data_IF_652246803519
#
_entry.id   IF_652246803519
#
_cell.length_a   1.000
_cell.length_b   1.000
_cell.length_c   1.000
_cell.angle_alpha   90.00
_cell.angle_beta   90.00
_cell.angle_gamma   90.00
#
_symmetry.space_group_name_H-M   'P 1'
#
loop_
_entity.id
_entity.type
_entity.pdbx_description
1 polymer ?
#
# COMPACT_ATOMS: atom_id res chain seq x y z
N UNK A 1 18.75 -32.16 48.62
CA UNK A 1 19.53 -30.85 48.11
C UNK A 1 19.54 -30.87 46.17
N UNK A 2 18.23 -30.50 45.96
CA UNK A 2 18.43 -30.65 44.16
C UNK A 2 17.02 -29.92 43.91
N UNK A 3 16.50 -28.87 43.39
CA UNK A 3 14.97 -28.40 43.11
C UNK A 3 14.67 -27.14 43.49
N UNK A 4 15.62 -25.65 43.58
CA UNK A 4 15.10 -24.72 43.66
C UNK A 4 16.24 -24.12 42.67
N UNK A 5 16.24 -23.71 41.13
CA UNK A 5 16.83 -23.05 40.36
C UNK A 5 15.99 -22.89 39.07
N UNK A 6 14.45 -22.89 38.75
CA UNK A 6 14.17 -23.10 37.36
C UNK A 6 12.86 -22.45 37.77
N UNK A 7 12.00 -21.72 38.67
CA UNK A 7 11.13 -20.91 38.88
C UNK A 7 10.98 -19.36 38.73
N UNK A 8 12.75 -19.09 38.04
CA UNK A 8 12.62 -17.86 38.32
C UNK A 8 13.19 -16.78 36.67
N UNK A 9 12.63 -17.60 36.21
CA UNK A 9 12.78 -17.34 34.58
C UNK A 9 11.64 -16.86 33.85
N UNK A 10 10.79 -17.28 34.65
CA UNK A 10 9.21 -17.02 33.96
C UNK A 10 8.95 -14.86 34.53
N UNK A 11 8.75 -14.36 33.91
CA UNK A 11 8.40 -12.73 33.76
C UNK A 11 9.44 -12.16 33.46
N UNK A 12 10.13 -11.86 32.50
CA UNK A 12 10.60 -10.71 31.45
C UNK A 12 10.02 -11.12 30.32
N UNK A 13 8.75 -11.00 30.10
CA UNK A 13 7.90 -10.93 28.89
C UNK A 13 8.04 -9.40 28.57
N UNK A 14 9.42 -8.42 28.31
CA UNK A 14 8.53 -6.94 27.82
C UNK A 14 7.57 -7.13 27.03
N UNK A 15 6.33 -6.79 26.89
CA UNK A 15 5.46 -6.55 26.44
C UNK A 15 5.83 -5.30 25.66
N UNK A 16 6.73 -5.45 24.61
CA UNK A 16 6.19 -4.62 23.31
C UNK A 16 5.01 -4.00 22.84
N UNK A 17 3.91 -3.18 23.25
CA UNK A 17 3.16 -2.98 22.63
C UNK A 17 3.50 -2.71 21.52
N UNK A 18 3.35 -2.66 20.59
CA UNK A 18 2.96 -2.49 19.18
C UNK A 18 2.39 -1.15 18.96
N UNK A 19 2.94 -0.04 18.43
CA UNK A 19 2.54 1.41 18.42
C UNK A 19 1.30 1.15 17.58
N UNK A 20 0.12 1.95 17.99
CA UNK A 20 -0.85 1.61 17.84
C UNK A 20 -1.55 2.86 16.59
N UNK A 21 -1.85 2.96 15.89
CA UNK A 21 -2.54 4.31 15.28
C UNK A 21 -3.45 5.44 16.11
N UNK A 22 -2.74 6.51 16.31
CA UNK A 22 -3.57 7.26 17.32
C UNK A 22 -4.29 8.16 16.29
N UNK A 23 -5.91 8.42 16.49
CA UNK A 23 -6.56 8.79 15.14
C UNK A 23 -7.14 10.08 16.07
N UNK A 24 -6.73 11.27 15.97
CA UNK A 24 -7.59 12.73 16.45
C UNK A 24 -8.09 13.54 15.89
N UNK A 25 -8.97 14.49 15.90
CA UNK A 25 -9.53 15.82 15.50
C UNK A 25 -8.01 16.28 15.13
N UNK A 26 -8.35 17.02 13.80
CA UNK A 26 -7.39 18.30 14.36
C UNK A 26 -7.35 19.41 14.61
N UNK A 27 -8.59 19.58 15.34
CA UNK A 27 -8.58 21.16 16.54
C UNK A 27 -8.36 20.67 17.71
N UNK A 28 -7.59 18.98 18.13
CA UNK A 28 -7.27 18.49 18.83
C UNK A 28 -5.63 18.10 18.85
N UNK A 29 -5.26 18.21 17.40
CA UNK A 29 -3.76 18.31 17.13
C UNK A 29 -3.21 19.56 16.85
N UNK A 30 -3.76 20.19 16.54
CA UNK A 30 -3.31 22.04 16.08
C UNK A 30 -4.63 22.83 16.59
N UNK A 31 -3.91 24.13 17.02
CA UNK A 31 -4.55 25.01 17.93
C UNK A 31 -4.91 25.89 16.63
N UNK A 32 -4.79 26.23 15.65
CA UNK A 32 -4.65 27.16 14.89
C UNK A 32 -4.38 26.58 13.38
N UNK A 33 -4.43 27.63 12.33
CA UNK A 33 -3.65 27.59 11.08
C UNK A 33 -2.04 27.26 11.13
N UNK A 34 -1.87 28.23 11.94
CA UNK A 34 0.11 28.65 11.65
C UNK A 34 0.70 27.11 12.03
N UNK A 35 0.14 26.40 13.83
CA UNK A 35 0.61 25.72 14.07
C UNK A 35 0.08 24.18 13.19
N UNK A 36 -0.83 24.08 12.16
CA UNK A 36 -1.10 23.44 11.31
C UNK A 36 -0.14 22.84 10.33
N UNK A 37 0.66 23.85 9.27
CA UNK A 37 1.04 24.13 8.69
C UNK A 37 2.58 24.07 8.99
N UNK A 38 3.03 24.94 10.05
CA UNK A 38 4.50 24.84 10.42
C UNK A 38 4.85 23.03 11.26
N UNK A 39 3.69 22.84 11.96
CA UNK A 39 4.16 21.36 12.28
C UNK A 39 3.41 19.69 11.45
N UNK A 40 2.45 19.91 10.35
CA UNK A 40 1.92 18.98 9.64
C UNK A 40 3.02 18.28 9.38
N UNK A 41 3.90 19.07 8.23
CA UNK A 41 4.70 18.29 7.01
C UNK A 41 6.42 18.51 8.37
N UNK A 42 6.50 18.62 9.44
CA UNK A 42 7.96 19.22 10.16
C UNK A 42 8.33 20.59 9.52
N UNK A 43 9.64 20.95 9.27
CA UNK A 43 9.79 21.96 9.54
C UNK A 43 9.79 22.45 8.04
N UNK A 44 8.93 21.63 6.71
CA UNK A 44 8.70 22.07 5.64
C UNK A 44 8.16 23.80 5.36
N UNK A 45 7.67 24.14 6.26
CA UNK A 45 6.61 25.63 6.15
C UNK A 45 6.86 26.12 7.28
N UNK A 46 6.42 27.49 7.16
CA UNK A 46 6.53 28.41 7.67
C UNK A 46 5.44 29.85 7.52
N UNK A 47 4.31 30.08 8.69
CA UNK A 47 3.64 30.73 8.48
C UNK A 47 4.15 32.58 8.80
N UNK A 48 3.82 33.09 7.03
CA UNK A 48 4.16 34.96 6.98
C UNK A 48 2.53 35.45 7.15
N UNK A 49 2.50 36.34 7.42
CA UNK A 49 1.36 37.44 7.50
C UNK A 49 1.99 38.05 5.97
N UNK A 50 2.76 38.50 5.77
CA UNK A 50 3.04 39.76 4.54
C UNK A 50 2.83 38.60 3.28
N UNK A 51 1.65 38.74 2.68
CA UNK A 51 1.26 38.08 1.81
C UNK A 51 2.15 38.64 0.40
N UNK A 52 3.24 39.68 0.31
CA UNK A 52 4.62 39.91 -0.56
C UNK A 52 5.26 38.76 -0.40
N UNK A 53 5.23 38.47 0.84
CA UNK A 53 6.36 37.39 0.98
C UNK A 53 6.06 35.97 1.31
N UNK A 54 5.06 35.38 0.86
CA UNK A 54 4.73 34.02 1.50
C UNK A 54 3.92 33.58 0.54
N UNK A 55 3.79 32.27 -0.06
CA UNK A 55 3.58 31.79 -1.12
C UNK A 55 2.37 30.90 -0.86
N UNK A 56 1.16 30.80 -1.82
CA UNK A 56 0.00 29.83 -1.35
C UNK A 56 0.28 28.90 -2.35
N UNK A 57 -0.60 27.55 -1.75
CA UNK A 57 -0.45 26.77 -1.57
C UNK A 57 -1.37 25.86 -3.31
N UNK A 58 -2.02 26.95 -3.76
CA UNK A 58 -3.65 27.02 -4.49
C UNK A 58 -3.88 28.24 -4.99
N UNK A 59 -3.99 28.71 -6.43
CA UNK A 59 -4.74 29.86 -6.74
C UNK A 59 -5.48 29.76 -8.04
N UNK A 60 -6.28 30.75 -8.12
CA UNK A 60 -7.10 30.38 -9.39
C UNK A 60 -6.92 31.52 -10.63
N UNK A 61 -6.31 31.94 -10.36
CA UNK A 61 -5.94 33.65 -11.59
C UNK A 61 -5.10 32.67 -12.30
N UNK A 62 -5.16 33.42 -14.15
CA UNK A 62 -4.28 33.12 -14.71
C UNK A 62 -3.13 32.78 -15.05
N UNK A 63 -2.60 33.85 -13.92
CA UNK A 63 -1.02 33.83 -13.51
C UNK A 63 -0.74 33.82 -12.05
N UNK A 64 0.50 32.48 -12.00
CA UNK A 64 0.69 32.83 -10.84
C UNK A 64 1.15 33.07 -9.92
N UNK A 65 0.64 33.20 -8.50
CA UNK A 65 0.72 34.93 -8.03
C UNK A 65 2.73 34.69 -7.38
N UNK A 66 2.69 32.61 -7.12
CA UNK A 66 4.02 32.63 -6.64
C UNK A 66 5.25 32.87 -7.41
N UNK A 67 5.15 33.56 -8.40
CA UNK A 67 6.23 33.78 -9.81
C UNK A 67 6.66 35.18 -9.13
N UNK A 68 6.04 36.52 -8.77
CA UNK A 68 6.75 37.60 -8.41
C UNK A 68 7.37 37.53 -6.80
N UNK A 69 6.81 36.65 -6.15
CA UNK A 69 7.32 36.22 -4.66
C UNK A 69 8.92 35.19 -4.60
N UNK A 70 8.49 34.80 -5.65
CA UNK A 70 9.92 34.04 -5.93
C UNK A 70 10.65 34.71 -6.47
N UNK A 71 10.67 35.78 -7.41
CA UNK A 71 11.81 36.55 -8.06
C UNK A 71 12.34 37.62 -6.64
N UNK A 72 11.03 37.86 -6.25
CA UNK A 72 11.90 38.82 -4.91
C UNK A 72 13.05 38.27 -3.97
N UNK A 73 12.33 37.08 -3.55
CA UNK A 73 12.68 36.08 -2.31
C UNK A 73 14.28 35.67 -2.73
N UNK A 74 14.18 35.17 -4.12
CA UNK A 74 15.22 34.02 -4.88
C UNK A 74 15.31 35.16 -5.66
N UNK A 75 15.97 35.91 -6.02
CA UNK A 75 16.90 36.76 -7.83
C UNK A 75 17.48 35.82 -8.14
N UNK A 76 18.20 35.28 -7.78
CA UNK A 76 19.35 34.04 -8.06
C UNK A 76 18.37 32.68 -8.47
N UNK A 77 17.38 32.48 -7.90
CA UNK A 77 16.88 31.02 -7.62
C UNK A 77 16.26 30.58 -9.55
N UNK A 78 16.97 29.16 -9.66
CA UNK A 78 16.64 28.67 -11.17
C UNK A 78 15.12 27.55 -10.55
N UNK A 79 14.11 28.06 -11.24
CA UNK A 79 12.63 27.87 -11.58
C UNK A 79 12.78 27.06 -12.83
N UNK A 80 13.85 26.92 -13.25
CA UNK A 80 13.53 26.45 -15.13
C UNK A 80 14.11 24.79 -14.38
N UNK A 81 14.42 24.38 -13.49
CA UNK A 81 14.78 22.50 -13.18
C UNK A 81 13.90 22.49 -11.77
N UNK A 82 13.09 21.34 -12.49
CA UNK A 82 12.57 20.31 -11.02
C UNK A 82 13.32 20.04 -9.99
N UNK A 83 13.25 20.06 -9.03
CA UNK A 83 14.70 20.59 -7.46
C UNK A 83 13.96 19.19 -7.23
N UNK A 84 12.70 18.86 -6.63
CA UNK A 84 12.77 17.98 -5.80
C UNK A 84 12.52 16.55 -6.30
N UNK A 85 12.81 15.12 -6.19
CA UNK A 85 12.69 14.28 -6.42
C UNK A 85 11.20 13.26 -5.82
N UNK A 86 11.39 11.90 -6.64
CA UNK A 86 10.52 10.86 -6.33
C UNK A 86 9.49 11.23 -7.75
N UNK A 87 8.24 11.96 -7.48
CA UNK A 87 7.30 12.17 -8.82
C UNK A 87 7.41 13.24 -9.65
N UNK A 88 8.97 13.76 -9.48
CA UNK A 88 8.98 15.18 -10.17
C UNK A 88 9.60 14.50 -11.94
N UNK A 89 9.52 15.53 -12.68
CA UNK A 89 10.06 15.36 -13.90
C UNK A 89 11.53 16.29 -13.98
N UNK A 90 12.24 16.20 -14.66
CA UNK A 90 13.57 16.84 -14.98
C UNK A 90 13.07 18.42 -15.22
N UNK A 91 12.00 18.65 -15.62
CA UNK A 91 12.50 20.39 -16.45
C UNK A 91 10.79 20.61 -15.96
N UNK A 92 10.37 22.02 -15.62
CA UNK A 92 8.92 21.97 -15.76
C UNK A 92 8.72 21.98 -17.31
N UNK A 93 7.61 21.35 -17.61
CA UNK A 93 7.01 21.59 -18.75
C UNK A 93 5.35 21.85 -19.42
N UNK A 94 4.97 22.40 -19.87
CA UNK A 94 3.14 22.54 -20.15
C UNK A 94 2.82 20.97 -20.43
N UNK A 95 1.38 20.66 -19.54
CA UNK A 95 1.17 19.60 -19.51
C UNK A 95 -0.32 19.67 -20.63
N UNK A 96 -1.35 18.33 -20.74
CA UNK A 96 -1.84 18.06 -21.98
C UNK A 96 -3.37 18.70 -21.25
N UNK A 97 -4.22 18.62 -21.92
CA UNK A 97 -5.67 19.13 -21.71
C UNK A 97 -6.26 17.82 -20.62
N UNK A 98 -5.78 16.67 -20.44
CA UNK A 98 -5.78 15.60 -19.35
C UNK A 98 -5.76 16.00 -17.72
N UNK A 99 -4.20 16.94 -17.96
CA UNK A 99 -4.45 17.98 -16.58
C UNK A 99 -5.25 18.63 -16.12
N UNK A 100 -5.99 18.51 -15.65
CA UNK A 100 -7.46 18.97 -14.82
C UNK A 100 -7.44 18.89 -13.22
N UNK A 101 -6.66 17.61 -12.41
CA UNK A 101 -6.78 18.25 -10.74
C UNK A 101 -5.30 19.07 -10.48
N UNK A 102 -4.63 19.77 -11.27
CA UNK A 102 -3.59 19.76 -10.29
C UNK A 102 -3.73 21.15 -11.80
N UNK A 103 -4.38 22.05 -12.43
CA UNK A 103 -4.65 22.69 -13.83
C UNK A 103 -3.81 24.04 -12.91
N UNK A 104 -3.81 24.54 -12.04
CA UNK A 104 -3.00 25.68 -11.62
C UNK A 104 -1.70 25.66 -12.11
N UNK A 105 -1.10 25.17 -12.11
CA UNK A 105 0.55 24.68 -12.71
C UNK A 105 0.97 24.11 -14.22
N UNK A 106 -0.50 24.02 -14.96
CA UNK A 106 -0.30 23.48 -16.20
C UNK A 106 0.84 23.92 -17.51
N UNK A 107 1.02 25.39 -17.81
CA UNK A 107 1.60 25.66 -18.19
C UNK A 107 3.35 25.91 -18.03
N UNK A 108 3.41 25.03 -16.79
CA UNK A 108 5.17 25.13 -16.13
C UNK A 108 4.88 23.91 -15.08
N UNK A 109 4.35 23.22 -15.26
CA UNK A 109 4.25 21.82 -14.03
C UNK A 109 5.64 20.71 -13.96
N UNK A 110 6.35 20.67 -12.83
CA UNK A 110 6.70 19.62 -12.58
C UNK A 110 6.36 18.19 -11.79
N UNK A 111 5.36 18.10 -12.27
CA UNK A 111 4.75 16.72 -12.46
C UNK A 111 3.86 16.16 -13.93
N UNK A 112 3.60 15.18 -14.22
CA UNK A 112 2.57 14.96 -15.05
C UNK A 112 1.57 14.67 -15.01
N UNK A 113 0.67 14.38 -16.00
CA UNK A 113 -1.10 14.13 -15.82
C UNK A 113 -1.13 12.83 -15.05
N UNK A 114 -0.10 11.71 -15.08
CA UNK A 114 -0.26 10.68 -14.29
C UNK A 114 -0.02 11.08 -12.92
N UNK A 115 0.63 11.80 -12.75
CA UNK A 115 0.55 12.44 -10.97
C UNK A 115 -0.72 12.93 -10.65
N UNK A 116 -1.12 13.74 -11.43
CA UNK A 116 -1.88 14.87 -11.21
C UNK A 116 -3.49 14.43 -11.13
N UNK A 117 -3.68 13.60 -10.24
CA UNK A 117 -5.32 13.09 -10.04
C UNK A 117 -5.45 12.47 -8.25
N UNK A 118 -6.18 12.89 -7.59
CA UNK A 118 -6.49 12.47 -6.29
C UNK A 118 -6.00 11.26 -6.10
N UNK A 119 -6.15 10.22 -6.85
CA UNK A 119 -6.26 8.94 -6.62
C UNK A 119 -4.25 8.58 -6.81
N UNK A 120 -3.36 9.06 -7.42
CA UNK A 120 -2.23 8.67 -7.26
C UNK A 120 -1.35 9.60 -6.38
N UNK A 121 -2.19 10.88 -6.35
CA UNK A 121 -1.39 12.02 -5.51
C UNK A 121 -1.36 11.04 -3.79
N UNK A 122 -2.61 10.66 -3.73
CA UNK A 122 -2.94 9.92 -2.37
C UNK A 122 -2.26 8.32 -2.16
N UNK A 123 -1.93 7.60 -3.26
CA UNK A 123 -1.04 6.93 -2.83
C UNK A 123 0.51 6.58 -3.55
N UNK A 124 1.03 8.16 -4.11
CA UNK A 124 2.20 8.04 -4.71
C UNK A 124 3.16 7.53 -3.96
N UNK A 125 3.10 8.06 -2.19
CA UNK A 125 4.19 7.98 -1.33
C UNK A 125 4.24 6.19 -0.29
N UNK A 126 3.08 5.23 -1.16
CA UNK A 126 2.61 4.37 -0.33
C UNK A 126 1.31 4.51 0.47
N UNK A 127 1.30 3.11 1.25
CA UNK A 127 0.16 2.98 2.06
C UNK A 127 0.45 4.04 3.33
N UNK A 128 1.73 3.72 3.74
CA UNK A 128 1.58 4.41 5.00
C UNK A 128 1.65 5.85 4.88
N UNK A 129 1.66 6.80 4.17
CA UNK A 129 1.81 8.38 3.81
C UNK A 129 0.52 8.72 3.49
N UNK A 130 -0.93 7.85 3.12
CA UNK A 130 -1.94 8.30 2.76
C UNK A 130 -2.54 9.29 3.63
N UNK A 131 -3.27 10.51 3.40
CA UNK A 131 -3.75 11.24 4.41
C UNK A 131 -5.19 10.80 5.07
N UNK A 132 -5.83 9.90 4.45
CA UNK A 132 -7.05 9.22 5.13
C UNK A 132 -6.98 8.13 5.75
N UNK A 133 -5.30 7.98 6.49
CA UNK A 133 -5.53 6.47 7.14
C UNK A 133 -6.11 6.96 8.57
N UNK A 134 -6.87 7.81 9.04
CA UNK A 134 -7.66 7.72 9.99
C UNK A 134 -9.09 8.33 9.46
N UNK A 135 -9.44 7.28 8.65
CA UNK A 135 -10.67 7.81 7.96
C UNK A 135 -11.16 8.79 6.42
N UNK A 136 -12.22 8.93 5.96
CA UNK A 136 -12.33 9.27 4.43
C UNK A 136 -12.66 11.07 5.14
N UNK A 137 -11.24 11.83 4.74
CA UNK A 137 -11.83 13.08 5.13
C UNK A 137 -13.43 13.78 4.68
N UNK A 138 -13.60 14.96 5.22
CA UNK A 138 -15.01 15.61 4.34
C UNK A 138 -14.28 16.13 3.27
N UNK A 139 -14.80 16.81 1.95
CA UNK A 139 -14.58 17.10 0.66
C UNK A 139 -13.96 18.47 1.16
N UNK A 140 -14.10 19.60 1.77
CA UNK A 140 -13.76 20.38 2.08
C UNK A 140 -12.12 20.68 2.86
N UNK A 141 -11.96 19.75 3.39
CA UNK A 141 -10.64 19.18 3.82
C UNK A 141 -9.78 18.67 3.06
N UNK A 142 -10.18 17.67 2.22
CA UNK A 142 -9.40 16.51 1.49
C UNK A 142 -9.13 17.70 0.33
N UNK A 143 -9.62 18.56 0.11
CA UNK A 143 -9.75 19.95 -0.92
C UNK A 143 -8.07 19.97 -0.89
N UNK A 144 -7.59 20.42 0.30
CA UNK A 144 -6.53 21.18 0.63
C UNK A 144 -5.12 20.41 0.87
N UNK A 145 -5.54 19.04 1.29
CA UNK A 145 -4.27 18.04 1.00
C UNK A 145 -4.02 17.66 -0.45
N UNK A 146 -5.13 17.40 -1.63
CA UNK A 146 -4.78 17.91 -2.89
C UNK A 146 -4.39 18.90 -3.94
N UNK A 147 -4.24 20.06 -2.82
CA UNK A 147 -3.33 21.46 -3.27
C UNK A 147 -2.09 21.37 -2.74
N UNK A 148 -1.80 20.86 -1.59
CA UNK A 148 -0.76 21.19 -0.90
C UNK A 148 0.23 19.97 -1.66
N UNK A 149 -0.35 18.53 -2.18
CA UNK A 149 0.13 17.65 -3.21
C UNK A 149 0.46 18.05 -4.31
N UNK A 150 -0.40 19.10 -5.06
CA UNK A 150 -0.26 19.48 -6.55
C UNK A 150 1.31 20.33 -6.45
N UNK A 151 0.69 21.33 -5.47
CA UNK A 151 1.85 22.31 -5.12
C UNK A 151 3.67 21.74 -4.48
N UNK A 152 3.55 20.18 -4.25
CA UNK A 152 4.65 19.69 -3.89
C UNK A 152 5.17 18.99 -5.24
N UNK A 153 4.11 18.65 -5.81
CA UNK A 153 5.07 17.71 -7.00
C UNK A 153 5.11 18.69 -8.44
N UNK A 154 3.95 19.42 -8.23
CA UNK A 154 3.93 20.40 -9.96
C UNK A 154 4.43 21.62 -9.56
N UNK A 155 4.89 22.60 -8.88
CA UNK A 155 5.71 23.73 -8.73
C UNK A 155 7.04 23.72 -8.78
N UNK A 156 7.81 24.65 -10.01
CA UNK A 156 8.81 25.09 -10.00
C UNK A 156 9.54 25.69 -8.96
N UNK A 157 8.61 26.57 -8.09
CA UNK A 157 8.99 27.40 -7.33
C UNK A 157 9.55 26.19 -5.81
N UNK A 158 8.44 25.42 -5.60
CA UNK A 158 8.76 24.96 -4.01
C UNK A 158 10.30 24.37 -3.78
N UNK A 159 10.66 23.91 -5.12
CA UNK A 159 12.48 23.37 -5.35
C UNK A 159 13.24 24.54 -4.39
N UNK A 160 13.23 25.75 -4.48
CA UNK A 160 13.66 27.11 -3.94
C UNK A 160 13.92 26.96 -2.47
N UNK A 161 13.11 26.19 -2.14
CA UNK A 161 13.15 25.92 -0.76
C UNK A 161 14.16 24.54 -0.12
N UNK A 162 14.29 23.56 -1.44
CA UNK A 162 14.88 22.78 -0.73
C UNK A 162 15.79 23.11 0.45
N UNK A 163 16.39 21.52 1.05
CA UNK A 163 17.61 21.63 1.62
C UNK A 163 18.28 19.91 1.53
N UNK A 164 19.52 19.80 1.41
CA UNK A 164 19.94 18.62 1.30
C UNK A 164 19.87 17.83 2.73
N UNK A 165 19.64 16.96 2.95
CA UNK A 165 19.96 15.84 4.28
C UNK A 165 19.05 16.55 5.11
N UNK A 166 17.86 15.80 5.38
CA UNK A 166 16.98 16.45 6.89
C UNK A 166 17.21 16.14 8.10
N UNK A 167 17.05 16.21 9.23
CA UNK A 167 17.17 16.30 10.54
C UNK A 167 16.49 15.38 11.13
N UNK A 168 16.47 14.45 11.12
CA UNK A 168 15.59 13.41 12.44
C UNK A 168 16.05 13.71 13.83
N UNK A 169 15.36 14.17 14.11
CA UNK A 169 15.81 14.59 15.78
C UNK A 169 15.04 13.56 16.81
N UNK A 170 15.83 12.96 17.72
CA UNK A 170 15.24 12.11 19.05
C UNK A 170 14.42 12.46 19.58
N UNK A 171 12.76 12.46 19.92
CA UNK A 171 12.45 13.90 21.02
C UNK A 171 13.25 13.20 22.81
N UNK A 172 13.52 12.16 22.89
CA UNK A 172 14.30 12.03 24.05
C UNK A 172 15.53 12.61 24.61
N UNK A 173 16.14 12.32 23.16
CA UNK A 173 17.74 12.53 23.61
C UNK A 173 18.00 14.41 23.34
N UNK A 174 17.37 14.69 22.08
CA UNK A 174 17.39 16.05 21.23
C UNK A 174 18.55 15.90 20.50
N UNK A 175 19.31 14.71 20.25
CA UNK A 175 20.15 14.68 19.11
C UNK A 175 19.39 14.55 17.72
N UNK A 176 20.18 15.09 16.95
CA UNK A 176 19.72 15.35 15.44
C UNK A 176 20.83 14.19 14.48
N UNK A 177 20.51 13.83 13.59
CA UNK A 177 21.19 13.16 12.87
C UNK A 177 20.56 13.64 11.48
N UNK A 178 21.67 13.50 10.00
CA UNK A 178 21.23 13.73 8.84
C UNK A 178 20.51 12.44 8.45
N UNK A 179 19.10 12.74 8.20
CA UNK A 179 18.14 11.67 7.84
C UNK A 179 18.68 10.63 6.68
N UNK A 180 19.25 11.43 6.11
CA UNK A 180 19.78 11.13 4.37
C UNK A 180 20.91 9.90 4.71
N UNK A 181 20.20 8.79 4.46
CA UNK A 181 20.74 7.45 4.06
C UNK A 181 21.21 6.94 2.93
N UNK A 182 22.04 7.18 2.04
CA UNK A 182 21.93 6.89 0.88
C UNK A 182 22.26 5.57 0.34
N UNK A 183 22.40 4.47 0.99
CA UNK A 183 21.83 3.29 0.73
C UNK A 183 20.28 2.39 1.07
N UNK A 184 19.75 3.42 1.46
CA UNK A 184 18.33 3.66 0.94
C UNK A 184 17.33 4.52 -0.18
N UNK A 185 17.46 3.30 -1.15
CA UNK A 185 16.44 4.57 -2.50
C UNK A 185 14.82 5.20 -2.06
N UNK A 186 14.77 4.89 -1.12
CA UNK A 186 13.37 5.23 -0.45
C UNK A 186 13.42 6.30 0.38
N UNK A 187 14.81 6.67 0.67
CA UNK A 187 15.35 8.20 1.34
C UNK A 187 15.29 9.08 0.69
N UNK A 188 14.72 10.33 1.35
CA UNK A 188 14.76 11.65 0.28
C UNK A 188 16.02 12.64 0.40
N UNK A 189 16.59 13.26 -0.74
CA UNK A 189 18.07 13.67 -0.68
C UNK A 189 17.56 14.92 -0.58
N UNK A 190 16.41 15.66 -0.24
CA UNK A 190 15.74 16.80 -0.50
C UNK A 190 14.34 17.20 0.22
N UNK A 191 14.44 17.71 1.18
CA UNK A 191 13.08 18.28 2.06
C UNK A 191 13.11 19.49 1.39
N UNK A 192 11.79 20.05 1.59
CA UNK A 192 11.45 21.34 1.66
C UNK A 192 11.47 21.71 3.09
N UNK A 193 12.37 23.25 3.09
CA UNK A 193 12.52 23.87 4.65
C UNK A 193 11.96 25.16 4.34
N UNK A 194 11.25 25.54 5.53
CA UNK A 194 10.76 26.74 6.09
C UNK A 194 10.18 27.42 4.63
N UNK A 195 9.50 27.61 3.82
CA UNK A 195 8.89 27.90 2.96
C UNK A 195 8.14 28.75 3.47
N UNK A 196 7.64 29.83 3.10
CA UNK A 196 7.02 31.12 3.74
C UNK A 196 5.48 30.36 3.45
N UNK A 197 4.41 30.14 3.98
CA UNK A 197 3.36 29.92 3.71
C UNK A 197 2.34 30.87 4.09
N UNK A 198 1.13 31.55 3.18
CA UNK A 198 0.13 32.50 4.02
C UNK A 198 -0.69 32.34 4.97
N UNK A 199 -0.64 33.07 5.98
CA UNK A 199 -1.49 32.78 6.99
C UNK A 199 -2.61 32.24 6.82
N UNK A 200 -3.57 33.32 5.65
CA UNK A 200 -4.70 32.96 5.18
C UNK A 200 -4.97 31.52 4.94
N UNK A 201 -4.44 30.91 3.64
CA UNK A 201 -4.43 29.80 3.08
C UNK A 201 -4.30 28.82 4.62
N UNK A 202 -3.31 28.75 5.50
CA UNK A 202 -3.32 28.15 6.76
C UNK A 202 -4.21 28.03 7.49
N UNK A 203 -4.91 28.99 7.67
CA UNK A 203 -5.97 29.20 8.71
C UNK A 203 -7.39 28.39 8.16
N UNK A 204 -7.47 28.92 6.29
CA UNK A 204 -8.52 28.45 5.74
C UNK A 204 -8.27 26.97 5.79
N UNK A 205 -7.62 26.19 5.41
CA UNK A 205 -7.13 24.59 5.64
C UNK A 205 -7.80 24.06 6.95
N UNK A 206 -7.39 24.93 7.91
CA UNK A 206 -7.10 24.22 9.49
C UNK A 206 -8.71 24.37 10.05
N UNK A 207 -9.76 25.88 9.58
CA UNK A 207 -10.83 25.81 9.13
C UNK A 207 -11.78 24.52 8.62
N UNK A 208 -11.22 24.00 7.55
CA UNK A 208 -12.01 23.32 6.85
C UNK A 208 -11.75 21.76 7.22
N UNK A 209 -10.44 21.69 8.21
CA UNK A 209 -10.20 20.36 8.29
C UNK A 209 -10.45 19.85 10.12
N UNK A 210 -11.02 21.18 10.55
CA UNK A 210 -11.12 21.06 12.23
C UNK A 210 -11.77 20.13 13.33
N UNK A 211 -12.98 19.21 12.25
CA UNK A 211 -13.68 18.55 12.67
C UNK A 211 -13.26 16.78 11.94
N UNK A 212 -12.19 16.80 11.31
CA UNK A 212 -12.09 15.68 10.65
C UNK A 212 -11.19 14.76 11.37
N UNK A 213 -10.77 13.37 11.28
CA UNK A 213 -9.85 12.68 11.85
C UNK A 213 -8.58 12.47 11.15
N UNK A 214 -7.53 12.39 11.74
CA UNK A 214 -5.72 12.36 11.38
C UNK A 214 -5.12 11.68 12.46
N UNK A 215 -4.14 11.45 11.91
CA UNK A 215 -2.92 10.65 12.47
C UNK A 215 -1.61 12.12 12.42
N UNK A 216 -1.07 12.01 13.54
CA UNK A 216 0.06 12.50 13.75
C UNK A 216 0.93 12.39 15.47
N UNK A 217 2.27 12.34 15.27
CA UNK A 217 2.80 12.28 16.81
C UNK A 217 1.97 13.61 17.78
N UNK A 218 2.62 13.81 18.87
CA UNK A 218 2.22 14.43 19.97
C UNK A 218 2.74 16.38 19.65
N UNK A 219 3.52 16.41 18.28
CA UNK A 219 3.71 17.94 18.08
C UNK A 219 3.57 17.77 16.54
N UNK A 220 1.89 17.13 15.99
CA UNK A 220 1.86 17.74 14.93
C UNK A 220 2.31 16.56 13.93
N UNK A 221 3.67 16.39 13.71
CA UNK A 221 4.22 15.60 12.97
C UNK A 221 3.82 14.29 12.12
N UNK A 222 3.01 14.36 11.02
CA UNK A 222 2.32 13.78 10.66
C UNK A 222 3.52 12.10 9.71
N UNK A 223 4.86 12.17 9.53
CA UNK A 223 5.73 11.48 9.18
C UNK A 223 5.88 10.42 10.13
N UNK A 224 5.75 10.63 11.54
CA UNK A 224 5.70 9.57 12.70
C UNK A 224 4.46 8.83 12.46
N UNK A 225 3.29 8.98 11.88
CA UNK A 225 2.04 8.09 11.40
C UNK A 225 2.70 7.38 10.16
N UNK A 226 3.30 7.48 9.50
CA UNK A 226 3.83 6.73 8.24
C UNK A 226 4.65 5.54 9.04
N UNK A 227 4.95 5.66 9.86
CA UNK A 227 6.07 4.64 10.04
C UNK A 227 5.37 3.78 11.45
N UNK A 228 3.74 3.91 11.71
CA UNK A 228 3.56 3.21 11.86
C UNK A 228 2.63 2.00 10.79
N UNK A 229 2.91 0.69 11.15
CA UNK A 229 2.24 -0.45 10.00
C UNK A 229 1.09 -0.40 9.93
N UNK A 230 0.57 0.11 8.49
CA UNK A 230 -0.97 -0.71 8.05
C UNK A 230 -1.53 -1.88 8.92
N UNK A 231 -2.02 -2.22 9.99
CA UNK A 231 -2.46 -3.04 10.22
C UNK A 231 -3.67 -3.64 9.71
N UNK A 232 -3.55 -4.92 9.10
CA UNK A 232 -4.78 -5.58 8.38
C UNK A 232 -5.95 -5.36 9.61
N UNK A 233 -6.97 -4.76 9.08
CA UNK A 233 -7.66 -4.38 9.97
C UNK A 233 -8.37 -5.16 11.00
N UNK A 234 -8.47 -5.07 12.15
CA UNK A 234 -9.19 -5.55 13.39
C UNK A 234 -10.38 -5.13 13.20
N UNK A 235 -11.21 -5.44 12.70
CA UNK A 235 -12.71 -5.59 12.59
C UNK A 235 -13.25 -6.03 13.79
N UNK A 236 -13.72 -5.26 14.57
CA UNK A 236 -14.82 -5.33 15.69
C UNK A 236 -15.21 -6.58 15.52
N UNK A 237 -15.25 -7.81 16.08
CA UNK A 237 -16.14 -8.73 15.67
C UNK A 237 -17.49 -8.44 15.48
N UNK A 238 -18.30 -9.12 14.59
CA UNK A 238 -19.76 -9.21 14.50
C UNK A 238 -20.02 -10.49 15.85
N UNK A 239 -21.22 -10.34 16.44
CA UNK A 239 -21.18 -11.19 17.70
C UNK A 239 -20.91 -12.58 17.25
N UNK A 240 -19.84 -13.09 18.09
CA UNK A 240 -19.51 -14.68 18.21
C UNK A 240 -19.41 -15.52 17.65
N UNK A 241 -19.13 -15.85 16.38
CA UNK A 241 -18.62 -17.51 16.20
C UNK A 241 -17.57 -17.99 16.20
N UNK A 242 -17.72 -18.71 17.43
CA UNK A 242 -16.38 -19.77 17.28
C UNK A 242 -16.41 -20.81 16.50
N UNK A 243 -15.28 -20.91 15.81
CA UNK A 243 -14.08 -21.92 15.76
C UNK A 243 -12.78 -21.32 15.73
N UNK A 244 -11.52 -22.48 16.58
CA UNK A 244 -10.55 -22.65 16.93
C UNK A 244 -9.70 -22.59 15.14
N UNK A 245 -8.80 -22.16 15.09
CA UNK A 245 -7.41 -22.69 14.84
C UNK A 245 -6.11 -22.07 14.46
N UNK A 246 -4.87 -22.55 14.92
CA UNK A 246 -3.83 -22.07 14.47
C UNK A 246 -3.49 -22.36 13.04
N UNK A 247 -2.75 -22.04 12.39
CA UNK A 247 -2.49 -22.62 11.40
C UNK A 247 -1.16 -21.95 10.68
N UNK A 248 0.00 -22.77 11.05
CA UNK A 248 1.23 -22.46 10.23
C UNK A 248 1.04 -22.58 8.75
N UNK A 249 2.21 -21.03 8.78
CA UNK A 249 2.83 -21.49 6.75
C UNK A 249 3.32 -22.72 6.39
N UNK A 250 2.18 -23.24 5.40
CA UNK A 250 2.23 -24.07 4.47
C UNK A 250 2.57 -23.49 2.94
N UNK A 251 3.99 -23.79 2.61
CA UNK A 251 4.52 -23.26 0.60
C UNK A 251 2.99 -23.67 0.45
N UNK A 252 2.76 -22.99 -0.53
CA UNK A 252 1.48 -23.10 -1.46
C UNK A 252 2.06 -23.70 -2.76
N UNK A 253 1.72 -25.30 -2.51
CA UNK A 253 1.99 -26.28 -3.65
C UNK A 253 1.17 -25.63 -4.74
N UNK A 254 1.51 -25.42 -5.88
CA UNK A 254 0.74 -25.32 -7.04
C UNK A 254 -0.44 -26.18 -7.86
N UNK A 255 -1.35 -25.35 -7.50
CA UNK A 255 -2.78 -26.59 -7.52
C UNK A 255 -2.80 -27.16 -8.52
N UNK A 256 -2.04 -27.47 -9.60
CA UNK A 256 -1.86 -28.72 -10.64
C UNK A 256 -0.94 -29.89 -9.94
N UNK A 257 -0.60 -29.98 -8.90
CA UNK A 257 0.47 -30.85 -8.16
C UNK A 257 -0.62 -31.52 -7.13
N UNK A 258 -1.41 -30.73 -6.59
CA UNK A 258 -2.34 -31.85 -5.43
C UNK A 258 -3.28 -32.44 -6.69
N UNK A 259 -4.26 -32.42 -7.96
CA UNK A 259 -4.97 -33.06 -8.28
C UNK A 259 -4.30 -34.61 -9.04
N UNK A 260 -2.68 -34.32 -9.14
CA UNK A 260 -2.25 -35.20 -9.50
C UNK A 260 -1.90 -36.38 -8.61
N UNK A 261 -1.30 -35.77 -7.36
CA UNK A 261 -1.26 -36.70 -6.20
C UNK A 261 -2.74 -37.68 -6.07
N UNK A 262 -4.01 -36.82 -5.51
CA UNK A 262 -5.10 -37.64 -5.49
C UNK A 262 -5.52 -38.14 -6.40
N UNK A 263 -5.54 -38.03 -7.75
CA UNK A 263 -5.60 -39.25 -8.71
C UNK A 263 -4.47 -40.44 -8.71
N UNK A 264 -3.16 -39.75 -8.21
CA UNK A 264 -2.50 -41.42 -8.25
C UNK A 264 -3.07 -42.36 -6.67
N UNK A 265 -3.31 -41.75 -5.93
CA UNK A 265 -3.77 -42.03 -4.42
C UNK A 265 -5.25 -43.05 -5.02
N UNK A 266 -6.10 -42.60 -5.72
CA UNK A 266 -7.46 -43.54 -6.10
C UNK A 266 -7.19 -44.25 -7.13
N UNK A 267 -6.42 -44.45 -7.92
CA UNK A 267 -5.69 -45.57 -8.59
C UNK A 267 -5.23 -46.50 -7.87
N UNK A 268 -4.28 -46.12 -7.09
CA UNK A 268 -3.51 -47.01 -6.41
C UNK A 268 -4.25 -47.87 -4.95
N UNK A 269 -5.34 -46.97 -3.98
CA UNK A 269 -6.61 -47.79 -3.55
C UNK A 269 -7.49 -48.67 -4.43
N UNK A 270 -7.89 -48.24 -5.31
CA UNK A 270 -8.62 -49.54 -6.70
C UNK A 270 -7.93 -50.16 -6.86
N UNK A 271 -6.50 -49.67 -7.34
CA UNK A 271 -5.67 -51.70 -7.46
C UNK A 271 -5.79 -52.55 -6.18
N UNK A 272 -5.43 -51.71 -5.24
CA UNK A 272 -5.23 -52.51 -3.73
C UNK A 272 -6.56 -53.42 -3.59
N UNK A 273 -8.00 -52.40 -3.76
CA UNK A 273 -9.19 -53.34 -3.41
C UNK A 273 -9.22 -54.78 -4.84
N UNK A 274 -9.07 -54.28 -5.55
CA UNK A 274 -9.20 -55.13 -6.83
C UNK A 274 -7.94 -56.20 -6.43
N UNK A 275 -6.69 -55.96 -6.12
CA UNK A 275 -6.20 -57.42 -6.16
C UNK A 275 -6.69 -58.36 -4.21
N UNK A 276 -6.79 -57.44 -3.39
CA UNK A 276 -7.71 -57.90 -2.28
C UNK A 276 -8.84 -58.67 -2.56
N UNK A 277 -9.61 -58.19 -3.29
CA UNK A 277 -10.70 -58.92 -4.10
C UNK A 277 -10.05 -60.52 -4.84
N UNK A 278 -9.17 -60.35 -5.46
CA UNK A 278 -8.82 -61.55 -6.16
C UNK A 278 -8.15 -62.31 -5.57
N UNK A 279 -7.51 -61.96 -3.97
CA UNK A 279 -6.70 -62.44 -3.24
C UNK A 279 -8.23 -63.66 -2.47
N UNK A 280 -8.88 -62.84 -2.18
CA UNK A 280 -10.26 -63.53 -1.22
C UNK A 280 -10.88 -64.31 -2.21
N UNK A 281 -11.21 -63.93 -3.56
CA UNK A 281 -11.87 -65.04 -4.52
C UNK A 281 -11.19 -66.46 -4.74
N UNK A 282 -9.92 -66.36 -4.78
CA UNK A 282 -8.85 -67.09 -4.89
C UNK A 282 -8.87 -68.06 -3.08
N UNK A 283 -8.47 -67.50 -2.53
CA UNK A 283 -8.92 -68.39 -1.20
C UNK A 283 -10.36 -68.97 -0.81
N UNK A 284 -11.44 -68.35 -1.35
CA UNK A 284 -12.68 -68.60 -0.98
C UNK A 284 -13.21 -69.98 -2.14
N UNK A 285 -11.71 -70.20 -3.25
CA UNK A 285 -12.47 -71.19 -4.07
C UNK A 285 -12.87 -71.03 -5.58
N UNK A 286 -12.87 -69.92 -5.85
CA UNK A 286 -14.03 -69.44 -6.74
C UNK A 286 -13.12 -67.82 -7.55
N UNK A 287 -12.11 -68.56 -8.34
CA UNK A 287 -11.23 -67.70 -8.91
C UNK A 287 -11.92 -66.78 -9.70
N UNK A 288 -11.27 -65.43 -10.24
CA UNK A 288 -11.68 -64.61 -10.97
C UNK A 288 -11.69 -64.91 -12.79
N UNK A 289 -10.59 -65.64 -12.45
CA UNK A 289 -9.58 -66.14 -13.97
C UNK A 289 -9.48 -67.34 -13.86
N UNK A 290 -10.25 -67.92 -15.27
CA UNK A 290 -10.07 -69.41 -15.55
C UNK A 290 -8.89 -69.71 -15.66
N UNK A 291 -8.11 -70.76 -15.30
CA UNK A 291 -7.00 -71.50 -15.46
C UNK A 291 -6.36 -71.51 -17.10
N UNK A 292 -5.57 -71.10 -18.11
CA UNK A 292 -5.81 -71.03 -19.64
C UNK A 292 -5.82 -72.80 -20.08
N UNK A 293 -5.67 -73.50 -19.03
CA UNK A 293 -6.16 -75.36 -19.87
C UNK A 293 -7.53 -75.51 -20.11
N UNK A 294 -8.43 -74.60 -19.48
CA UNK A 294 -10.12 -75.12 -19.55
C UNK A 294 -10.68 -74.26 -20.65
N UNK A 295 -10.13 -73.74 -22.11
CA UNK A 295 -10.19 -72.89 -22.56
C UNK A 295 -10.52 -73.91 -24.06
N UNK A 296 -9.81 -74.92 -24.25
CA UNK A 296 -9.72 -75.44 -25.36
C UNK A 296 -11.16 -76.67 -25.34
N UNK A 297 -11.79 -76.85 -24.33
CA UNK A 297 -12.61 -77.46 -24.13
C UNK A 297 -14.43 -77.42 -24.78
N UNK A 298 -14.53 -75.96 -24.55
CA UNK A 298 -15.93 -75.70 -25.35
C UNK A 298 -15.68 -74.37 -26.41
N UNK A 299 -15.47 -75.06 -27.62
CA UNK A 299 -15.79 -74.17 -28.97
C UNK A 299 -17.03 -75.26 -29.54
N UNK A 300 -18.58 -74.97 -29.65
CA UNK A 300 -19.54 -75.14 -30.02
C UNK A 300 -19.58 -74.68 -31.77
N UNK A 301 -19.99 -75.93 -32.69
CA UNK A 301 -19.68 -75.81 -34.13
C UNK A 301 -20.41 -74.70 -34.93
N UNK A 302 -19.84 -74.12 -35.64
CA UNK A 302 -20.59 -73.22 -36.95
C UNK A 302 -21.98 -73.82 -37.05
N UNK A 303 -22.73 -72.50 -37.32
CA UNK A 303 -23.93 -72.69 -38.85
C UNK A 303 -23.69 -71.53 -39.87
N UNK A 304 -23.63 -72.47 -41.31
CA UNK A 304 -23.05 -71.70 -42.33
C UNK A 304 -24.63 -70.50 -42.78
N UNK A 305 -24.25 -69.34 -43.31
CA UNK A 305 -24.55 -68.88 -44.32
C UNK A 305 -26.30 -68.52 -44.68
N UNK A 306 -26.56 -66.94 -44.99
CA UNK A 306 -27.35 -66.44 -46.10
C UNK A 306 -26.65 -65.00 -46.04
N UNK A 307 -26.35 -64.67 -47.28
CA UNK A 307 -26.02 -63.48 -47.85
C UNK A 307 -27.55 -63.01 -48.83
N UNK A 308 -27.84 -61.86 -48.12
CA UNK A 308 -28.70 -60.93 -48.52
C UNK A 308 -27.76 -59.15 -49.00
N UNK A 309 -27.76 -59.03 -50.41
CA UNK A 309 -27.12 -58.03 -50.47
C UNK A 309 -28.36 -56.61 -50.60
N UNK A 310 -27.94 -55.75 -50.62
CA UNK A 310 -29.31 -54.55 -51.20
C UNK A 310 -27.90 -53.27 -50.39
N UNK A 311 -27.41 -52.16 -51.61
CA UNK A 311 -27.62 -50.95 -51.77
C UNK A 311 -28.80 -50.16 -51.32
N UNK A 312 -28.15 -48.77 -51.07
CA UNK A 312 -28.68 -47.49 -51.53
C UNK A 312 -27.67 -46.19 -50.76
N UNK A 313 -26.78 -45.86 -51.05
CA UNK A 313 -26.47 -44.65 -52.28
C UNK A 313 -26.71 -43.09 -51.02
N UNK A 314 -25.13 -42.54 -51.41
CA UNK A 314 -24.84 -41.50 -50.69
C UNK A 314 -26.28 -40.17 -51.03
#
# INVERSE_FOLDING_TARGET
MRGYSLLLHLLLLASQAAAQLQCQSFAQIYDNGTELCENMWGDAFKVVDNISEAYTMWFFDDQNPNAPISQRLHPTGNTSTCNLQYLHKTLPTAEGDDFTECHPWKEASCCSSNTANVTNLLNGYGPGYRWDRCGTLSQACERFFVQEACFYECSPHIGLYRRYGGHACDPASGQCTNVHNASNPGHNTWEVFKMPIRRDYCDAWWTACRNDMFCSNSGGNYFACALIPTTPNVTTPPPEVITNETTEEKEVLAPGLIALVVILGILLVAVAGFLCIVYRREKSGNPIFTPLKDRESKMPSQPSIAMVNGKVDV
#
